data_IF_921978546424
#
_entry.id   IF_921978546424
#
_cell.length_a   1.000
_cell.length_b   1.000
_cell.length_c   1.000
_cell.angle_alpha   90.00
_cell.angle_beta   90.00
_cell.angle_gamma   90.00
#
_symmetry.space_group_name_H-M   'P 1'
#
loop_
_entity.id
_entity.type
_entity.pdbx_description
1 polymer ?
#
# COMPACT_ATOMS: atom_id res chain seq x y z
N UNK A 1 -2.67 -12.54 -39.18
CA UNK A 1 -3.46 -13.42 -37.65
C UNK A 1 -3.78 -12.25 -36.95
N UNK A 2 -5.87 -12.68 -36.92
CA UNK A 2 -6.17 -12.21 -35.45
C UNK A 2 -5.38 -12.46 -34.07
N UNK A 3 -5.07 -11.76 -33.53
CA UNK A 3 -4.66 -11.69 -32.13
C UNK A 3 -6.02 -12.42 -30.91
N UNK A 4 -5.74 -13.45 -30.26
CA UNK A 4 -7.06 -13.84 -29.57
C UNK A 4 -7.01 -13.26 -28.50
N UNK A 5 -9.00 -13.11 -28.07
CA UNK A 5 -9.12 -12.34 -26.66
C UNK A 5 -8.87 -13.24 -25.67
N UNK A 6 -7.49 -13.94 -25.17
CA UNK A 6 -7.61 -14.68 -24.00
C UNK A 6 -6.78 -14.00 -23.11
N UNK A 7 -6.71 -14.47 -21.96
CA UNK A 7 -5.76 -14.00 -21.01
C UNK A 7 -5.80 -12.60 -20.17
N UNK A 8 -7.11 -11.93 -20.19
CA UNK A 8 -7.02 -11.05 -18.94
C UNK A 8 -7.37 -11.75 -17.70
N UNK A 9 -6.03 -11.10 -16.69
CA UNK A 9 -6.51 -11.75 -15.24
C UNK A 9 -7.58 -11.50 -14.58
N UNK A 10 -8.05 -12.56 -14.11
CA UNK A 10 -9.39 -11.82 -12.83
C UNK A 10 -9.06 -10.95 -12.35
N UNK A 11 -9.94 -10.32 -11.45
CA UNK A 11 -10.04 -9.46 -10.49
C UNK A 11 -9.29 -10.17 -9.26
N UNK A 12 -9.74 -11.43 -9.00
CA UNK A 12 -8.87 -11.97 -8.23
C UNK A 12 -7.26 -12.36 -7.92
N UNK A 13 -6.88 -13.05 -9.60
CA UNK A 13 -5.61 -13.39 -9.60
C UNK A 13 -4.61 -11.63 -9.97
N UNK A 14 -5.10 -11.04 -9.87
CA UNK A 14 -4.44 -9.46 -9.63
C UNK A 14 -4.42 -8.96 -8.76
N UNK A 15 -5.37 -9.24 -7.82
CA UNK A 15 -5.16 -9.00 -6.26
C UNK A 15 -4.11 -9.60 -5.54
N UNK A 16 -4.21 -11.14 -6.31
CA UNK A 16 -3.23 -11.98 -5.39
C UNK A 16 -1.72 -11.95 -6.20
N UNK A 17 -1.31 -11.38 -6.78
CA UNK A 17 0.19 -10.73 -7.69
C UNK A 17 0.34 -9.47 -6.96
N UNK A 18 -0.67 -8.62 -6.65
CA UNK A 18 -0.89 -7.38 -5.88
C UNK A 18 -0.23 -7.61 -4.44
N UNK A 19 -0.72 -8.45 -3.74
CA UNK A 19 -0.66 -8.84 -2.19
C UNK A 19 0.84 -9.78 -2.17
N UNK A 20 1.59 -10.63 -3.03
CA UNK A 20 2.54 -11.17 -3.21
C UNK A 20 3.34 -9.81 -3.34
N UNK A 21 3.30 -9.07 -4.17
CA UNK A 21 4.13 -7.76 -4.78
C UNK A 21 4.19 -7.08 -3.12
N UNK A 22 3.36 -7.00 -2.44
CA UNK A 22 3.31 -6.13 -0.98
C UNK A 22 4.24 -7.37 0.27
N UNK A 23 4.24 -8.59 -0.34
CA UNK A 23 5.14 -9.08 0.47
C UNK A 23 6.22 -8.87 0.40
N UNK A 24 6.58 -8.76 -0.91
CA UNK A 24 8.64 -8.92 -1.74
C UNK A 24 8.54 -7.20 -0.96
N UNK A 25 7.74 -6.58 -1.14
CA UNK A 25 7.93 -4.98 -0.87
C UNK A 25 8.30 -5.10 0.86
N UNK A 26 7.67 -5.79 1.27
CA UNK A 26 7.50 -5.84 2.80
C UNK A 26 8.94 -6.46 3.27
N UNK A 27 9.51 -7.77 2.59
CA UNK A 27 10.89 -8.00 2.85
C UNK A 27 12.02 -7.28 2.70
N UNK A 28 11.69 -6.89 1.66
CA UNK A 28 12.76 -5.88 0.96
C UNK A 28 12.88 -4.75 1.83
N UNK A 29 12.41 -4.07 2.25
CA UNK A 29 12.14 -3.13 3.51
C UNK A 29 12.82 -3.65 4.47
N UNK A 30 12.73 -4.90 5.54
CA UNK A 30 12.81 -5.42 6.29
C UNK A 30 14.51 -5.81 6.46
N UNK A 31 15.13 -5.95 4.82
CA UNK A 31 16.31 -5.93 4.92
C UNK A 31 17.31 -4.99 5.00
N UNK A 32 16.63 -3.67 5.13
CA UNK A 32 17.51 -2.39 5.28
C UNK A 32 18.08 -2.34 6.55
N UNK A 33 19.42 -1.96 6.55
CA UNK A 33 20.17 -1.83 7.64
C UNK A 33 19.92 -0.86 8.80
N UNK A 34 19.57 0.07 8.16
CA UNK A 34 18.67 1.33 8.84
C UNK A 34 17.84 0.85 9.51
N UNK A 35 17.53 0.59 11.10
CA UNK A 35 16.20 0.03 11.36
C UNK A 35 14.57 1.18 11.61
N UNK A 36 14.99 2.53 11.46
CA UNK A 36 14.21 3.38 10.99
C UNK A 36 13.61 3.03 9.60
N UNK A 37 14.32 3.02 8.55
CA UNK A 37 13.95 2.75 7.64
C UNK A 37 13.19 1.62 7.27
N UNK A 38 13.56 0.48 7.72
CA UNK A 38 13.19 -0.73 7.61
C UNK A 38 11.55 -0.90 8.07
N UNK A 39 11.81 -0.54 9.11
CA UNK A 39 10.11 -0.07 9.91
C UNK A 39 9.56 0.69 8.87
N UNK A 40 9.80 1.95 8.86
CA UNK A 40 9.38 2.91 7.74
C UNK A 40 8.48 2.13 6.84
N UNK A 41 9.48 1.28 5.98
CA UNK A 41 8.88 0.86 4.44
C UNK A 41 8.26 -0.65 4.98
N UNK A 42 8.52 -1.27 6.05
CA UNK A 42 7.65 -2.57 6.38
C UNK A 42 6.13 -2.11 6.52
N UNK A 43 5.70 -0.54 7.58
CA UNK A 43 4.54 -0.56 7.91
C UNK A 43 3.67 0.28 6.69
N UNK A 44 4.63 1.10 5.68
CA UNK A 44 3.85 1.15 4.61
C UNK A 44 3.14 0.19 3.76
N UNK A 45 4.37 -1.11 3.67
CA UNK A 45 3.61 -2.36 2.97
C UNK A 45 2.13 -2.92 3.85
N UNK A 46 2.45 -3.34 4.96
CA UNK A 46 1.43 -3.33 5.68
C UNK A 46 0.02 -2.65 6.01
N UNK A 47 0.19 -1.26 5.30
CA UNK A 47 -0.67 -0.13 5.24
C UNK A 47 -1.56 -0.76 3.64
N UNK A 48 -0.64 -0.76 2.24
CA UNK A 48 -1.12 -0.67 1.39
C UNK A 48 -1.49 -2.01 1.30
N UNK A 49 -1.47 -2.72 1.82
CA UNK A 49 -1.86 -4.26 1.88
C UNK A 49 -3.46 -4.18 2.85
N UNK A 50 -3.87 -3.37 3.95
CA UNK A 50 -5.14 -3.10 4.19
C UNK A 50 -5.85 -2.72 3.30
N UNK A 51 -5.37 -1.41 2.82
CA UNK A 51 -6.06 -0.62 1.59
C UNK A 51 -6.22 -1.39 0.29
N UNK A 52 -5.40 -2.24 -0.21
CA UNK A 52 -6.03 -3.17 -1.21
C UNK A 52 -7.21 -3.81 -0.97
N UNK A 53 -7.41 -4.70 0.40
CA UNK A 53 -8.37 -5.37 0.73
C UNK A 53 -9.58 -4.61 1.33
N UNK A 54 -9.44 -3.67 2.14
CA UNK A 54 -10.61 -3.00 1.90
C UNK A 54 -11.36 -2.18 0.56
N UNK A 55 -10.39 -2.17 -0.49
CA UNK A 55 -10.87 -1.67 -2.03
C UNK A 55 -11.70 -2.58 -2.89
N UNK A 56 -11.07 -4.10 -2.59
CA UNK A 56 -11.70 -4.68 -3.12
C UNK A 56 -12.80 -5.37 -1.85
N UNK A 57 -13.19 -4.74 -0.86
CA UNK A 57 -15.07 -5.14 -0.05
C UNK A 57 -15.24 -3.99 -0.64
N UNK A 58 -14.81 -2.66 -1.05
CA UNK A 58 -15.99 -1.82 -1.43
C UNK A 58 -16.22 -2.38 -3.51
N UNK A 59 -15.10 -2.97 -4.05
CA UNK A 59 -15.59 -2.57 -5.21
C UNK A 59 -16.74 -3.98 -5.60
N UNK A 60 -16.48 -4.78 -4.74
CA UNK A 60 -17.53 -6.36 -4.48
C UNK A 60 -18.42 -6.16 -4.53
N UNK A 61 -19.22 -5.12 -3.09
CA UNK A 61 -20.16 -4.59 -3.10
C UNK A 61 -21.03 -3.34 -4.16
N UNK A 62 -20.00 -2.92 -5.02
CA UNK A 62 -20.28 -1.67 -6.06
C UNK A 62 -20.28 -2.67 -7.28
N UNK A 63 -19.89 -3.64 -7.57
CA UNK A 63 -19.78 -4.83 -9.03
C UNK A 63 -21.08 -5.07 -8.91
N UNK A 64 -21.77 -5.97 -8.42
CA UNK A 64 -22.58 -6.72 -7.56
C UNK A 64 -24.29 -5.81 -7.50
N UNK A 65 -24.42 -5.04 -7.60
CA UNK A 65 -25.64 -3.89 -7.41
C UNK A 65 -25.91 -2.17 -8.16
N UNK A 66 -27.38 -2.18 -8.54
CA UNK A 66 -27.33 -0.65 -8.20
C UNK A 66 -27.59 -0.60 -6.91
N UNK A 67 -26.40 0.07 -6.36
CA UNK A 67 -26.39 0.25 -5.10
C UNK A 67 -27.17 0.91 -4.39
N UNK A 68 -27.74 1.15 -3.29
CA UNK A 68 -29.04 1.87 -3.23
C UNK A 68 -28.24 3.43 -2.18
N UNK A 69 -28.46 4.39 -2.26
CA UNK A 69 -28.28 5.51 -1.11
C UNK A 69 -27.73 4.65 0.26
N UNK A 70 -28.80 3.99 0.77
CA UNK A 70 -28.69 3.37 1.84
C UNK A 70 -27.73 2.10 2.25
N UNK A 71 -27.36 1.45 0.93
CA UNK A 71 -25.83 0.45 0.64
C UNK A 71 -24.85 1.06 1.02
N UNK A 72 -25.15 2.14 0.13
CA UNK A 72 -23.66 2.82 -0.18
C UNK A 72 -23.60 3.61 1.03
N UNK A 73 -24.46 4.42 2.15
CA UNK A 73 -24.10 4.90 3.53
C UNK A 73 -23.43 3.70 4.63
N UNK A 74 -23.81 2.29 3.87
CA UNK A 74 -23.19 1.16 5.05
C UNK A 74 -21.51 1.03 4.83
N UNK A 75 -21.26 1.59 3.52
CA UNK A 75 -19.89 1.37 3.02
C UNK A 75 -18.84 2.81 3.26
N UNK A 76 -19.67 3.83 3.97
CA UNK A 76 -18.91 5.04 4.24
C UNK A 76 -18.15 5.00 5.02
N UNK A 77 -17.69 3.86 6.64
CA UNK A 77 -17.18 3.74 7.16
C UNK A 77 -15.96 3.37 6.78
N UNK A 78 -15.86 1.78 6.10
CA UNK A 78 -14.82 1.50 5.33
C UNK A 78 -14.14 2.63 4.35
N UNK A 79 -15.28 3.12 3.52
CA UNK A 79 -14.62 4.35 2.57
C UNK A 79 -12.93 5.25 3.47
N UNK A 80 -14.41 5.41 4.72
CA UNK A 80 -13.30 6.50 5.52
C UNK A 80 -12.10 5.53 5.94
N UNK A 81 -12.34 4.61 5.94
CA UNK A 81 -10.97 3.91 6.81
C UNK A 81 -10.18 4.07 5.88
N UNK A 82 -10.58 3.61 4.18
CA UNK A 82 -9.51 3.16 3.11
C UNK A 82 -8.58 4.63 3.02
N UNK A 83 -9.61 6.12 3.52
CA UNK A 83 -9.15 6.80 3.05
C UNK A 83 -7.94 7.63 4.06
N UNK A 84 -8.40 7.33 5.11
CA UNK A 84 -7.31 6.98 6.43
C UNK A 84 -5.94 7.15 6.11
N UNK A 85 -6.58 5.32 5.83
CA UNK A 85 -4.73 4.77 5.64
C UNK A 85 -4.07 5.23 4.41
N UNK A 86 -5.05 5.78 3.31
CA UNK A 86 -3.57 6.74 2.20
C UNK A 86 -3.15 7.74 2.51
N UNK A 87 -3.66 8.73 3.51
CA UNK A 87 -3.17 9.79 4.00
C UNK A 87 -2.16 9.48 5.05
N UNK A 88 -2.08 8.37 5.87
CA UNK A 88 -1.00 7.76 6.57
C UNK A 88 -0.26 7.34 5.93
N UNK A 89 -0.04 6.62 4.79
CA UNK A 89 0.46 5.76 3.66
C UNK A 89 1.64 7.07 2.96
N UNK A 90 1.05 8.30 2.78
CA UNK A 90 1.71 9.54 2.26
C UNK A 90 2.76 10.23 3.15
N UNK A 91 2.05 10.33 4.71
CA UNK A 91 2.77 10.46 5.47
C UNK A 91 4.31 9.67 6.20
N UNK A 92 4.03 8.42 5.16
CA UNK A 92 5.54 8.19 5.95
C UNK A 92 6.13 8.20 4.84
N UNK A 93 5.53 8.12 4.05
CA UNK A 93 6.73 8.18 2.33
C UNK A 93 7.37 9.40 2.37
N UNK A 94 6.43 10.73 2.60
CA UNK A 94 7.17 12.04 2.90
C UNK A 94 8.06 11.93 4.31
N UNK A 95 7.62 11.26 5.04
CA UNK A 95 9.08 11.50 6.31
C UNK A 95 10.07 10.33 5.95
N UNK A 96 10.23 8.92 5.22
CA UNK A 96 11.27 8.70 4.68
C UNK A 96 11.98 9.82 3.66
N UNK A 97 11.27 10.29 2.81
CA UNK A 97 11.84 11.34 2.10
C UNK A 97 12.64 12.60 2.72
N UNK A 98 11.89 13.13 3.70
CA UNK A 98 12.65 14.13 4.55
C UNK A 98 13.63 13.35 5.50
N UNK A 99 13.83 12.07 5.93
CA UNK A 99 14.67 11.92 7.02
C UNK A 99 16.39 11.72 6.13
N UNK A 100 15.80 11.25 5.04
CA UNK A 100 16.98 11.05 3.52
C UNK A 100 17.22 11.83 2.88
N UNK A 101 16.97 12.75 2.58
CA UNK A 101 16.82 14.26 1.64
C UNK A 101 18.06 15.27 2.70
N UNK A 102 17.55 15.27 4.05
CA UNK A 102 18.07 15.99 5.13
C UNK A 102 19.66 15.22 5.90
N UNK A 103 19.46 13.69 5.71
CA UNK A 103 20.81 13.10 6.55
C UNK A 103 22.04 13.73 6.01
N UNK A 104 22.65 14.45 6.93
CA UNK A 104 23.79 14.69 6.78
C UNK A 104 25.31 14.10 6.61
N UNK A 105 25.98 14.06 5.30
CA UNK A 105 27.43 13.26 5.64
C UNK A 105 27.43 13.21 7.03
N UNK A 106 28.06 12.39 7.87
CA UNK A 106 28.47 12.38 9.44
C UNK A 106 29.42 13.44 9.64
N UNK A 107 29.53 14.05 10.14
CA UNK A 107 30.86 14.33 10.32
C UNK A 107 31.64 13.06 11.18
N UNK A 108 32.65 12.89 10.03
CA UNK A 108 33.89 11.24 10.87
C UNK A 108 34.64 12.10 11.87
N UNK A 109 34.15 11.68 13.29
CA UNK A 109 34.68 11.97 14.53
C UNK A 109 36.30 11.64 13.67
N UNK A 110 37.22 12.90 14.48
CA UNK A 110 38.75 12.73 13.98
C UNK A 110 39.42 11.47 15.03
N UNK A 111 40.12 10.20 14.75
CA UNK A 111 40.91 9.44 16.08
C UNK A 111 41.64 10.46 17.03
N UNK A 112 41.44 10.23 18.39
CA UNK A 112 41.95 9.95 19.58
C UNK A 112 43.68 10.17 19.24
#
# INVERSE_FOLDING_TARGET
>A
MKASPQDQPTNLEETDRRLARLADYRAEALANADLLRANLGAGVADMLQMALLLRQGIDSQVKHQAITPKQFGKLAPTIELYLKIHRQTDRFIQLDQRLWAESPKMPTRPPE
#
